data_IF_618751923963
#
_entry.id   IF_618751923963
#
_cell.length_a   1.000
_cell.length_b   1.000
_cell.length_c   1.000
_cell.angle_alpha   90.00
_cell.angle_beta   90.00
_cell.angle_gamma   90.00
#
_symmetry.space_group_name_H-M   'P 1'
#
loop_
_entity.id
_entity.type
_entity.pdbx_description
1 polymer ?
#
# COMPACT_ATOMS: atom_id res chain seq x y z
N UNK A 1 10.12 1.31 12.94
CA UNK A 1 11.32 1.18 12.74
C UNK A 1 11.70 -0.43 12.13
N UNK A 2 12.55 -0.23 11.25
CA UNK A 2 12.41 -1.42 10.79
C UNK A 2 13.50 -2.54 11.12
N UNK A 3 13.58 -3.92 11.15
CA UNK A 3 14.98 -4.53 11.85
C UNK A 3 16.05 -4.74 11.17
N UNK A 4 15.46 -4.89 9.52
CA UNK A 4 16.85 -5.57 8.19
C UNK A 4 16.30 -6.57 7.72
N UNK A 5 15.11 -7.31 8.25
CA UNK A 5 14.66 -8.43 7.70
C UNK A 5 13.67 -8.15 6.76
N UNK A 6 13.00 -8.87 6.10
CA UNK A 6 11.68 -8.78 5.00
C UNK A 6 10.48 -8.04 5.77
N UNK A 7 10.11 -7.22 5.16
CA UNK A 7 8.73 -6.54 5.66
C UNK A 7 7.53 -7.38 5.11
N UNK A 8 7.17 -8.10 5.76
CA UNK A 8 5.99 -9.07 5.38
C UNK A 8 4.29 -8.23 5.78
N UNK A 9 4.05 -7.77 5.19
CA UNK A 9 2.80 -6.99 4.84
C UNK A 9 1.03 -8.02 4.60
N UNK A 10 0.32 -8.24 5.33
CA UNK A 10 -1.05 -8.71 4.34
C UNK A 10 -2.04 -7.56 5.10
N UNK A 11 -2.86 -7.30 3.89
CA UNK A 11 -4.19 -6.96 3.41
C UNK A 11 -5.44 -7.64 3.22
N UNK A 12 -6.43 -7.21 4.05
CA UNK A 12 -7.95 -7.76 4.10
C UNK A 12 -8.59 -6.62 3.05
N UNK A 13 -8.86 -7.24 1.26
CA UNK A 13 -9.76 -6.37 0.48
C UNK A 13 -11.38 -7.20 0.89
N UNK A 14 -12.53 -6.15 1.26
CA UNK A 14 -13.43 -6.79 1.27
C UNK A 14 -14.35 -7.22 -0.30
N UNK A 15 -14.86 -8.08 -0.27
CA UNK A 15 -15.43 -8.14 -2.05
C UNK A 15 -15.86 -7.11 -2.65
N UNK A 16 -15.78 -6.72 -3.68
CA UNK A 16 -16.17 -5.53 -4.36
C UNK A 16 -18.38 -5.18 -3.94
N UNK A 17 -18.39 -4.26 -3.96
CA UNK A 17 -19.80 -4.02 -3.36
C UNK A 17 -20.85 -4.31 -4.07
N UNK A 18 -20.99 -4.46 -5.45
CA UNK A 18 -21.87 -4.16 -6.43
C UNK A 18 -21.82 -5.87 -6.95
N UNK A 19 -23.27 -5.95 -7.00
CA UNK A 19 -23.42 -8.21 -7.17
C UNK A 19 -24.72 -7.63 -8.50
N UNK A 20 -24.37 -8.08 -9.16
CA UNK A 20 -25.20 -9.01 -10.18
C UNK A 20 -26.46 -9.46 -9.76
N UNK A 21 -26.65 -9.88 -8.27
CA UNK A 21 -28.67 -10.38 -7.44
C UNK A 21 -28.20 -9.07 -7.08
N UNK A 22 -28.47 -7.76 -7.14
CA UNK A 22 -28.59 -6.70 -5.82
C UNK A 22 -29.00 -6.77 -4.75
N UNK A 23 -28.54 -6.20 -3.85
CA UNK A 23 -29.02 -6.66 -2.24
C UNK A 23 -29.78 -5.30 -2.20
N UNK A 24 -31.01 -5.29 -1.61
CA UNK A 24 -31.92 -3.95 -0.89
C UNK A 24 -31.28 -2.93 -0.34
N UNK A 25 -31.87 -1.82 -1.06
CA UNK A 25 -31.33 -0.26 -0.74
C UNK A 25 -32.85 0.32 -0.84
N UNK A 26 -31.87 1.60 -0.48
CA UNK A 26 -32.95 2.97 -0.42
C UNK A 26 -32.89 3.63 -1.50
N UNK A 27 -33.61 4.61 -2.39
CA UNK A 27 -33.64 5.46 -3.02
C UNK A 27 -33.54 6.93 -1.91
N UNK A 28 -32.48 7.71 -2.25
CA UNK A 28 -32.20 8.69 -1.35
C UNK A 28 -32.95 9.83 -1.73
N UNK A 29 -33.52 9.98 -3.19
CA UNK A 29 -34.79 11.06 -3.33
C UNK A 29 -36.37 10.85 -2.94
N UNK A 30 -36.67 9.41 -2.78
CA UNK A 30 -38.18 9.33 -2.02
C UNK A 30 -37.88 8.56 -0.72
N UNK A 31 -37.17 7.76 -0.06
CA UNK A 31 -37.05 7.18 0.69
C UNK A 31 -37.69 5.28 0.56
N UNK A 32 -37.95 5.43 -0.34
CA UNK A 32 -38.60 3.97 -0.62
C UNK A 32 -37.28 2.70 -0.76
N UNK A 33 -38.10 1.58 -0.85
CA UNK A 33 -37.23 0.36 -1.20
C UNK A 33 -36.84 0.56 -2.93
N UNK A 34 -35.83 0.10 -2.67
CA UNK A 34 -34.95 -0.24 -4.52
C UNK A 34 -33.84 -0.71 -4.33
N UNK A 35 -33.47 -1.03 -5.54
CA UNK A 35 -32.45 -2.39 -5.41
C UNK A 35 -31.30 -2.07 -5.92
N UNK A 36 -29.93 -2.39 -4.93
CA UNK A 36 -28.66 -1.43 -5.15
C UNK A 36 -28.54 -1.45 -6.92
N UNK A 37 -27.56 -0.12 -7.60
CA UNK A 37 -27.14 -0.13 -8.82
C UNK A 37 -26.06 -1.42 -8.96
N UNK A 38 -26.12 -1.59 -10.11
CA UNK A 38 -24.85 -2.68 -10.79
C UNK A 38 -23.56 -1.61 -11.79
N UNK A 39 -22.23 -1.32 -10.99
CA UNK A 39 -22.02 -0.40 -11.08
C UNK A 39 -20.65 -1.05 -12.16
N UNK A 40 -20.37 -2.13 -11.59
CA UNK A 40 -18.99 -2.94 -12.04
C UNK A 40 -19.41 -4.67 -12.09
N UNK A 41 -18.86 -5.47 -12.97
CA UNK A 41 -18.95 -6.83 -12.97
C UNK A 41 -17.64 -8.16 -12.96
N UNK A 42 -16.60 -7.62 -12.56
CA UNK A 42 -15.94 -8.08 -11.79
C UNK A 42 -16.09 -9.28 -10.49
N UNK A 43 -15.82 -10.31 -10.36
CA UNK A 43 -15.99 -11.21 -9.32
C UNK A 43 -14.64 -10.78 -8.01
N UNK A 44 -13.73 -10.31 -8.81
CA UNK A 44 -12.67 -10.89 -7.41
C UNK A 44 -11.69 -9.55 -7.92
N UNK A 45 -10.85 -8.75 -7.43
CA UNK A 45 -10.26 -7.52 -7.81
C UNK A 45 -9.09 -7.91 -6.47
N UNK A 46 -8.82 -9.12 -5.96
CA UNK A 46 -7.89 -9.43 -5.20
C UNK A 46 -6.28 -9.17 -5.28
N UNK A 47 -6.31 -9.55 -6.79
CA UNK A 47 -4.66 -9.54 -7.65
C UNK A 47 -4.77 -8.34 -8.08
N UNK A 48 -5.37 -7.30 -8.33
CA UNK A 48 -5.63 -5.93 -8.63
C UNK A 48 -5.19 -5.35 -7.84
N UNK A 49 -5.77 -5.44 -6.44
CA UNK A 49 -5.79 -4.77 -5.50
C UNK A 49 -4.12 -4.99 -4.70
N UNK A 50 -3.18 -6.14 -4.85
CA UNK A 50 -2.17 -6.36 -4.32
C UNK A 50 -1.23 -5.26 -4.92
N UNK A 51 -1.58 -5.84 -6.29
CA UNK A 51 -0.74 -4.34 -6.90
C UNK A 51 -0.47 -2.93 -6.70
N UNK A 52 -2.12 -2.44 -5.90
CA UNK A 52 -2.09 -1.44 -5.41
C UNK A 52 -1.14 -1.52 -4.04
N UNK A 53 -1.45 -2.47 -3.03
CA UNK A 53 -0.95 -2.40 -2.04
C UNK A 53 0.74 -2.19 -2.32
N UNK A 54 1.48 -2.94 -2.87
CA UNK A 54 2.50 -3.07 -3.01
C UNK A 54 3.25 -1.56 -3.04
N UNK A 55 2.80 -0.68 -4.05
CA UNK A 55 3.07 0.51 -4.99
C UNK A 55 2.53 1.73 -3.70
N UNK A 56 1.56 1.45 -2.89
CA UNK A 56 1.28 2.29 -1.53
C UNK A 56 2.32 2.40 -0.13
N UNK A 57 3.19 0.63 -0.65
CA UNK A 57 3.93 0.52 0.52
C UNK A 57 5.18 1.27 0.43
N UNK A 58 5.55 0.64 -1.03
CA UNK A 58 6.76 1.09 -1.70
C UNK A 58 6.78 2.52 -1.67
N UNK A 59 5.67 3.48 -1.98
CA UNK A 59 6.11 4.90 -1.50
C UNK A 59 6.02 5.20 -0.03
N UNK A 60 4.74 5.27 1.16
CA UNK A 60 5.68 5.13 2.09
C UNK A 60 7.09 4.10 2.60
N UNK A 61 7.18 3.52 2.30
CA UNK A 61 9.29 3.03 2.64
C UNK A 61 10.30 4.29 1.93
N UNK A 62 9.90 4.63 0.36
CA UNK A 62 10.60 5.94 0.32
C UNK A 62 10.23 7.13 1.00
N UNK A 63 9.11 7.20 1.42
CA UNK A 63 8.91 8.74 2.06
C UNK A 63 9.89 8.16 3.55
N UNK A 64 9.91 7.17 4.29
CA UNK A 64 10.46 7.37 5.36
C UNK A 64 12.26 7.10 5.51
N UNK A 65 12.27 6.60 4.09
CA UNK A 65 13.94 6.37 3.44
C UNK A 65 14.39 7.50 3.22
N UNK A 66 13.64 8.88 2.75
CA UNK A 66 14.56 9.84 2.54
C UNK A 66 14.31 11.06 3.17
N UNK A 67 13.62 10.64 4.43
CA UNK A 67 12.98 11.59 5.93
C UNK A 67 14.16 11.26 6.48
N UNK A 68 15.03 9.76 6.60
CA UNK A 68 15.90 9.17 7.32
C UNK A 68 17.46 9.65 6.91
N UNK A 69 17.37 9.78 5.14
CA UNK A 69 18.52 9.55 4.40
C UNK A 69 19.17 10.83 3.57
N UNK A 70 17.96 12.02 3.68
CA UNK A 70 18.09 13.43 2.82
C UNK A 70 17.48 13.07 1.30
N UNK A 71 17.99 14.22 0.33
CA UNK A 71 17.16 13.47 -0.72
C UNK A 71 17.34 15.22 -1.31
N UNK A 72 17.80 14.84 -2.36
CA UNK A 72 17.44 16.63 -3.57
C UNK A 72 18.15 16.01 -4.73
N UNK A 73 19.53 15.51 -4.55
CA UNK A 73 20.65 14.68 -5.59
C UNK A 73 20.25 12.47 -5.11
N UNK A 74 20.25 11.94 -6.68
CA UNK A 74 20.20 10.89 -6.45
C UNK A 74 21.71 10.43 -6.32
N UNK A 75 23.44 11.03 -6.23
CA UNK A 75 24.16 10.66 -5.89
C UNK A 75 24.62 11.00 -4.51
N UNK A 76 24.17 11.75 -3.88
CA UNK A 76 24.49 12.60 -2.47
C UNK A 76 23.45 11.30 -1.54
N UNK A 77 22.15 11.18 -2.05
CA UNK A 77 21.47 9.90 -1.58
C UNK A 77 21.75 8.50 -1.11
N UNK A 78 22.55 8.37 -2.58
CA UNK A 78 23.48 7.03 -2.22
C UNK A 78 24.95 6.95 -1.49
N UNK A 79 25.59 8.10 -1.28
CA UNK A 79 26.45 8.66 -0.81
C UNK A 79 26.02 8.14 0.75
N UNK A 80 25.19 9.08 1.16
CA UNK A 80 24.45 8.90 2.70
C UNK A 80 24.13 7.59 2.98
N UNK A 81 23.14 6.90 1.87
CA UNK A 81 22.97 5.37 2.58
C UNK A 81 24.36 4.64 2.80
N UNK A 82 25.24 4.79 1.73
CA UNK A 82 26.62 3.87 1.85
C UNK A 82 27.04 4.11 3.06
N UNK A 83 27.41 5.33 3.63
CA UNK A 83 27.99 5.54 5.04
C UNK A 83 27.01 5.21 6.17
N UNK A 84 25.33 5.52 6.30
CA UNK A 84 24.53 4.70 7.30
C UNK A 84 24.98 3.38 7.18
N UNK A 85 25.11 2.88 5.93
CA UNK A 85 25.25 1.20 5.94
C UNK A 85 26.43 0.69 6.73
N UNK A 86 27.51 1.37 6.50
CA UNK A 86 29.07 1.55 6.69
C UNK A 86 29.08 1.35 8.14
N UNK A 87 28.88 2.63 8.67
CA UNK A 87 28.60 2.93 10.19
C UNK A 87 27.60 1.69 10.99
N UNK A 88 26.79 1.11 10.64
CA UNK A 88 25.91 -0.10 11.15
C UNK A 88 27.06 -1.15 10.99
N UNK A 89 27.43 -1.61 10.14
CA UNK A 89 28.31 -2.52 9.88
C UNK A 89 30.16 -2.77 10.88
N UNK A 90 30.34 -1.50 11.02
CA UNK A 90 31.30 -0.82 12.47
C UNK A 90 30.63 -1.05 13.67
N UNK A 91 29.40 -1.51 13.88
CA UNK A 91 28.75 -1.82 14.60
C UNK A 91 28.54 -3.00 15.20
N UNK A 92 29.08 -4.12 13.81
CA UNK A 92 28.73 -5.06 13.88
C UNK A 92 27.43 -5.69 13.38
N UNK A 93 26.43 -5.02 12.70
CA UNK A 93 25.28 -5.28 12.15
C UNK A 93 25.86 -6.02 10.81
N UNK A 94 25.40 -6.81 10.88
CA UNK A 94 25.68 -7.76 9.54
C UNK A 94 24.51 -8.27 8.82
N UNK A 95 24.00 -7.86 7.67
CA UNK A 95 22.76 -8.31 6.90
C UNK A 95 23.19 -9.56 6.08
#
# INVERSE_FOLDING_TARGET
MTTGDEIIIRCAMKPIPTLYKPLNSISINTLKSYTASIERSDNCAVPACSIVCENVVAFVICKYFLDKIGGDNLADLKANYNSYVKRLGERGWKK
#
